data_IF_452273726365
#
_entry.id   IF_452273726365
#
_cell.length_a   1.000
_cell.length_b   1.000
_cell.length_c   1.000
_cell.angle_alpha   90.00
_cell.angle_beta   90.00
_cell.angle_gamma   90.00
#
_symmetry.space_group_name_H-M   'P 1'
#
loop_
_entity.id
_entity.type
_entity.pdbx_description
1 polymer ?
#
# COMPACT_ATOMS: atom_id res chain seq x y z
N UNK A 1 11.87 -17.83 19.67
CA UNK A 1 12.84 -17.95 18.69
C UNK A 1 11.86 -17.54 17.54
N UNK A 2 10.61 -17.99 16.74
CA UNK A 2 10.87 -17.68 15.68
C UNK A 2 10.06 -16.93 15.15
N UNK A 3 9.22 -16.49 16.51
CA UNK A 3 8.23 -14.72 15.93
C UNK A 3 9.58 -13.53 15.95
N UNK A 4 10.52 -13.66 16.98
CA UNK A 4 12.45 -12.48 16.99
C UNK A 4 12.72 -12.72 15.95
N UNK A 5 12.39 -13.26 14.77
CA UNK A 5 13.41 -13.25 13.55
C UNK A 5 11.97 -13.38 12.66
N UNK A 6 11.61 -13.62 12.78
CA UNK A 6 10.48 -13.64 11.65
C UNK A 6 9.56 -11.89 11.72
N UNK A 7 9.41 -11.83 12.85
CA UNK A 7 8.66 -10.10 12.82
C UNK A 7 9.21 -9.00 12.20
N UNK A 8 10.84 -8.79 12.70
CA UNK A 8 11.23 -7.95 12.25
C UNK A 8 11.79 -7.84 10.72
N UNK A 9 12.25 -9.14 10.03
CA UNK A 9 12.07 -9.44 8.49
C UNK A 9 10.42 -9.05 8.02
N UNK A 10 9.06 -9.50 8.49
CA UNK A 10 8.15 -8.61 8.06
C UNK A 10 7.81 -7.40 8.27
N UNK A 11 8.59 -6.90 9.42
CA UNK A 11 8.61 -5.28 9.29
C UNK A 11 9.14 -4.77 8.14
N UNK A 12 10.33 -4.98 8.59
CA UNK A 12 10.96 -4.73 6.64
C UNK A 12 10.73 -4.64 5.51
N UNK A 13 9.91 -5.72 5.05
CA UNK A 13 9.25 -6.11 4.24
C UNK A 13 8.04 -4.78 3.96
N UNK A 14 7.50 -4.85 5.23
CA UNK A 14 6.04 -4.11 5.11
C UNK A 14 6.75 -2.22 4.85
N UNK A 15 7.73 -1.98 5.58
CA UNK A 15 8.36 -0.75 5.47
C UNK A 15 8.78 -0.79 3.87
N UNK A 16 9.77 -1.64 3.24
CA UNK A 16 9.82 -1.63 2.38
C UNK A 16 8.86 -1.29 1.08
N UNK A 17 7.65 -2.04 1.03
CA UNK A 17 6.65 -1.83 0.12
C UNK A 17 5.61 -0.69 0.81
N UNK A 18 5.61 0.00 1.85
CA UNK A 18 5.66 1.25 1.84
C UNK A 18 6.23 2.52 1.51
N UNK A 19 7.38 2.17 1.40
CA UNK A 19 8.22 3.57 0.85
C UNK A 19 8.02 3.04 -0.83
N UNK A 20 8.00 1.59 -1.29
CA UNK A 20 7.67 1.66 -2.41
C UNK A 20 5.82 2.10 -3.22
N UNK A 21 5.19 1.99 -2.42
CA UNK A 21 4.12 2.87 -2.73
C UNK A 21 4.34 4.13 -2.66
N UNK A 22 4.84 5.00 -1.97
CA UNK A 22 5.07 6.20 -1.91
C UNK A 22 5.99 6.62 -2.97
N UNK A 23 6.32 5.78 -3.64
CA UNK A 23 7.47 6.15 -5.09
C UNK A 23 6.29 6.18 -5.80
N UNK A 24 5.44 4.99 -6.16
CA UNK A 24 4.05 4.82 -6.92
C UNK A 24 3.58 5.97 -6.99
N UNK A 25 2.98 6.42 -5.86
CA UNK A 25 1.97 7.78 -5.86
C UNK A 25 2.85 9.09 -6.60
N UNK A 26 3.97 9.34 -5.98
CA UNK A 26 4.73 10.49 -6.66
C UNK A 26 5.18 10.29 -8.39
N UNK A 27 5.40 8.92 -8.69
CA UNK A 27 5.10 8.54 -10.19
C UNK A 27 3.69 8.87 -10.64
N UNK A 28 2.73 9.09 -9.93
CA UNK A 28 1.14 8.65 -10.43
C UNK A 28 1.48 7.30 -10.46
N UNK A 29 2.07 6.39 -10.65
CA UNK A 29 1.87 4.62 -11.18
C UNK A 29 1.34 3.94 -10.38
N UNK A 30 0.29 3.18 -10.76
CA UNK A 30 -0.92 2.48 -10.05
C UNK A 30 -0.59 1.22 -9.32
N UNK A 31 0.55 0.71 -10.28
CA UNK A 31 1.54 -0.60 -9.60
C UNK A 31 1.45 -0.62 -8.69
N UNK A 32 3.17 0.15 -7.79
CA UNK A 32 3.53 -0.07 -6.82
C UNK A 32 2.35 0.27 -5.58
N UNK A 33 1.43 0.98 -5.80
CA UNK A 33 0.35 1.47 -5.28
C UNK A 33 -0.39 0.03 -4.52
N UNK A 34 -0.55 -0.53 -5.71
CA UNK A 34 -1.48 -1.84 -5.88
C UNK A 34 -0.94 -2.96 -5.17
N UNK A 35 -0.05 -3.22 -5.85
CA UNK A 35 0.80 -4.41 -5.28
C UNK A 35 1.50 -4.22 -4.19
N UNK A 36 2.00 -3.05 -3.34
CA UNK A 36 2.80 -3.16 -2.24
C UNK A 36 1.03 -3.36 -1.48
N UNK A 37 0.09 -2.55 -1.37
CA UNK A 37 -1.21 -2.86 -0.36
C UNK A 37 -1.59 -4.40 -0.38
N UNK A 38 -1.55 -5.54 -1.34
CA UNK A 38 -1.83 -6.66 -1.19
C UNK A 38 -0.73 -7.55 -0.73
N UNK A 39 0.72 -7.24 -0.41
CA UNK A 39 1.62 -7.49 -0.13
C UNK A 39 1.30 -7.34 1.48
N UNK A 40 1.18 -5.99 1.50
CA UNK A 40 0.75 -5.28 3.21
C UNK A 40 -0.13 -6.26 4.20
N UNK A 41 -1.80 -6.12 2.90
CA UNK A 41 -2.70 -6.87 3.44
C UNK A 41 -2.44 -8.37 3.87
N UNK A 42 -1.00 -9.03 3.08
CA UNK A 42 -0.75 -10.58 3.74
C UNK A 42 -0.03 -10.80 5.18
N UNK A 43 0.92 -9.21 5.12
CA UNK A 43 2.01 -9.32 6.70
C UNK A 43 0.92 -8.98 7.13
N UNK A 44 -0.09 -7.90 7.65
CA UNK A 44 -1.07 -7.65 8.54
C UNK A 44 -1.72 -9.44 8.49
N UNK A 45 -2.07 -10.02 7.62
CA UNK A 45 -2.79 -11.40 8.11
C UNK A 45 -1.51 -11.98 8.96
N UNK A 46 -0.60 -12.60 8.41
CA UNK A 46 0.76 -12.75 9.33
C UNK A 46 0.37 -12.37 10.70
N UNK A 47 0.70 -11.37 11.02
CA UNK A 47 0.73 -10.22 12.47
C UNK A 47 -0.64 -10.51 13.01
N UNK A 48 -1.61 -11.20 12.74
CA UNK A 48 -2.83 -11.49 13.47
C UNK A 48 -3.52 -10.04 14.30
N UNK A 49 -4.11 -10.19 15.35
CA UNK A 49 -5.36 -9.86 15.57
C UNK A 49 -5.07 -8.56 16.13
N UNK A 50 -3.93 -8.08 16.98
CA UNK A 50 -3.81 -6.79 17.89
C UNK A 50 -2.63 -6.27 16.68
N UNK A 51 -1.52 -6.64 16.31
CA UNK A 51 -0.24 -5.77 15.46
C UNK A 51 -0.78 -5.39 13.88
N UNK A 52 -1.03 -6.54 13.53
CA UNK A 52 -1.89 -6.41 12.25
C UNK A 52 -3.03 -5.51 11.78
N UNK A 53 -3.89 -5.21 12.89
CA UNK A 53 -5.18 -4.19 12.83
C UNK A 53 -4.40 -2.64 12.66
N UNK A 54 -3.12 -1.93 13.56
CA UNK A 54 -2.31 -1.08 12.98
C UNK A 54 -1.95 -1.10 11.99
N UNK A 55 -1.17 -1.90 11.55
CA UNK A 55 -0.50 -2.23 10.27
C UNK A 55 -1.53 -1.99 9.11
N UNK A 56 -2.74 -2.40 9.35
CA UNK A 56 -3.93 -2.15 8.11
C UNK A 56 -4.03 -1.13 7.45
N UNK A 57 -4.08 -0.06 8.64
CA UNK A 57 -4.14 1.81 7.83
C UNK A 57 -3.00 2.01 6.66
N UNK A 58 -1.75 1.35 6.28
CA UNK A 58 -0.89 1.63 5.42
C UNK A 58 -1.60 1.25 4.39
N UNK A 59 -1.48 0.02 4.04
CA UNK A 59 -2.15 -0.43 2.77
C UNK A 59 -3.58 0.26 2.12
N UNK A 60 -4.49 0.38 3.35
CA UNK A 60 -5.96 1.31 2.94
C UNK A 60 -5.35 2.49 2.69
N UNK A 61 -4.54 3.06 3.28
CA UNK A 61 -4.25 4.67 2.79
C UNK A 61 -3.15 4.24 1.10
N UNK A 62 -2.48 3.38 0.48
CA UNK A 62 -2.47 2.98 -0.81
C UNK A 62 -3.74 2.69 -1.45
N UNK A 63 -4.75 1.81 -1.22
CA UNK A 63 -5.51 1.86 -2.25
C UNK A 63 -6.34 3.00 -2.03
N UNK A 64 -6.60 3.69 -1.25
CA UNK A 64 -7.26 5.30 -1.26
C UNK A 64 -6.41 6.11 -2.18
N UNK A 65 -4.94 6.20 -2.03
CA UNK A 65 -4.39 6.82 -3.15
C UNK A 65 -3.98 6.53 -4.53
N UNK A 66 -3.82 5.11 -4.80
CA UNK A 66 -4.44 4.55 -6.45
C UNK A 66 -6.16 4.82 -6.63
N UNK A 67 -7.10 5.01 -5.73
CA UNK A 67 -8.51 5.58 -6.32
C UNK A 67 -8.51 6.60 -6.39
N UNK A 68 -7.72 7.87 -5.53
CA UNK A 68 -7.40 9.17 -6.02
C UNK A 68 -6.73 9.76 -7.41
N UNK A 69 -5.82 8.76 -7.60
CA UNK A 69 -4.87 8.75 -9.13
C UNK A 69 -5.88 8.73 -10.28
N UNK A 70 -6.69 7.54 -9.99
CA UNK A 70 -7.55 6.77 -11.26
C UNK A 70 -8.47 8.29 -11.09
N UNK A 71 -9.49 8.46 -10.24
CA UNK A 71 -10.57 10.03 -10.24
C UNK A 71 -9.81 10.82 -10.50
N UNK A 72 -8.50 11.39 -10.48
CA UNK A 72 -7.85 12.83 -10.99
C UNK A 72 -7.56 12.27 -12.73
N UNK A 73 -7.61 10.92 -13.16
CA UNK A 73 -6.99 10.48 -14.24
C UNK A 73 -8.26 10.44 -15.39
N UNK A 74 -9.64 10.21 -14.86
CA UNK A 74 -11.02 10.13 -15.03
C UNK A 74 -11.36 11.38 -15.75
N UNK A 75 -11.16 12.16 -14.52
CA UNK A 75 -11.61 13.88 -14.45
C UNK A 75 -10.95 15.07 -15.62
N UNK A 76 -9.87 14.15 -15.90
CA UNK A 76 -8.52 15.05 -16.43
C UNK A 76 -9.16 14.54 -18.05
N UNK A 77 -9.81 13.70 -18.45
CA UNK A 77 -10.19 13.27 -19.55
C UNK A 77 -11.18 13.67 -19.66
N UNK A 78 -12.08 13.56 -19.11
CA UNK A 78 -13.76 14.56 -19.28
C UNK A 78 -13.13 15.64 -19.22
N UNK A 79 -12.30 16.37 -18.90
CA UNK A 79 -12.25 18.16 -18.83
C UNK A 79 -11.91 18.42 -20.38
N UNK A 80 -11.18 17.45 -21.26
CA UNK A 80 -10.27 17.37 -22.55
C UNK A 80 -11.27 17.16 -23.34
N UNK A 81 -12.21 16.55 -23.53
CA UNK A 81 -12.95 16.28 -24.21
C UNK A 81 -14.41 17.36 -24.56
N UNK A 82 -14.23 18.80 -23.44
CA UNK A 82 -15.04 20.07 -23.50
C UNK A 82 -14.56 20.71 -24.45
#
# INVERSE_FOLDING_TARGET
MFWDIIGPVLLILFTGTAAWGIIGYVQKDLYPLIVGAVAELLICYIFGSSIGKLLLIVPLLQLGLAGFIIYKKINTFKNASE
#
